data_IF_894419190861
#
_entry.id   IF_894419190861
#
_cell.length_a   1.000
_cell.length_b   1.000
_cell.length_c   1.000
_cell.angle_alpha   90.00
_cell.angle_beta   90.00
_cell.angle_gamma   90.00
#
_symmetry.space_group_name_H-M   'P 1'
#
loop_
_entity.id
_entity.type
_entity.pdbx_description
1 polymer ?
#
# COMPACT_ATOMS: atom_id res chain seq x y z
N UNK A 1 -21.91 -5.00 -11.15
CA UNK A 1 -20.87 -5.54 -10.92
C UNK A 1 -20.01 -5.37 -9.98
N UNK A 2 -19.76 -6.68 -9.43
CA UNK A 2 -19.08 -7.10 -7.69
C UNK A 2 -17.70 -7.32 -8.29
N UNK A 3 -16.36 -6.85 -7.51
CA UNK A 3 -15.14 -6.66 -7.80
C UNK A 3 -14.73 -8.25 -6.41
N UNK A 4 -14.52 -9.52 -6.73
CA UNK A 4 -14.20 -10.34 -6.20
C UNK A 4 -12.73 -10.17 -6.37
N UNK A 5 -11.51 -9.75 -5.27
CA UNK A 5 -10.12 -9.70 -4.35
C UNK A 5 -9.93 -11.13 -4.14
N UNK A 6 -8.69 -12.21 -4.71
CA UNK A 6 -8.80 -12.96 -4.13
C UNK A 6 -7.30 -13.55 -4.28
N UNK A 7 -6.85 -13.71 -2.82
CA UNK A 7 -5.40 -13.89 -3.21
C UNK A 7 -4.74 -15.52 -2.16
N UNK A 8 -4.20 -16.75 -2.66
CA UNK A 8 -3.46 -17.56 -2.15
C UNK A 8 -2.54 -16.91 -1.44
N UNK A 9 -2.24 -17.19 -0.02
CA UNK A 9 -0.41 -16.56 0.35
C UNK A 9 -0.43 -17.90 1.38
N UNK A 10 0.99 -18.71 1.26
CA UNK A 10 1.17 -20.05 2.49
C UNK A 10 1.42 -19.03 3.63
N UNK A 11 1.11 -19.53 4.98
CA UNK A 11 1.04 -19.40 6.17
C UNK A 11 0.25 -18.10 6.80
N UNK A 12 -0.66 -17.94 6.63
CA UNK A 12 -1.43 -17.85 8.26
C UNK A 12 -2.92 -17.11 7.95
N UNK A 13 -4.31 -18.19 8.23
CA UNK A 13 -5.18 -18.14 7.89
C UNK A 13 -5.75 -16.60 7.88
N UNK A 14 -5.64 -15.70 7.02
CA UNK A 14 -6.26 -14.62 6.89
C UNK A 14 -7.61 -14.39 7.04
N UNK A 15 -8.21 -13.74 7.71
CA UNK A 15 -9.83 -13.44 7.58
C UNK A 15 -10.08 -13.15 6.25
N UNK A 16 -10.08 -13.72 5.39
CA UNK A 16 -10.38 -12.90 3.98
C UNK A 16 -12.15 -12.92 3.86
N UNK A 17 -12.18 -11.11 4.36
CA UNK A 17 -13.06 -10.31 4.45
C UNK A 17 -13.33 -9.63 3.20
N UNK A 18 -14.60 -10.83 2.66
CA UNK A 18 -14.87 -10.67 1.23
C UNK A 18 -15.36 -9.10 1.64
N UNK A 19 -14.64 -7.89 0.87
CA UNK A 19 -15.35 -6.81 1.48
C UNK A 19 -16.32 -6.66 -0.16
N UNK A 20 -17.81 -6.81 0.48
CA UNK A 20 -18.30 -6.46 -0.40
C UNK A 20 -18.91 -5.08 -0.80
N UNK A 21 -18.17 -4.02 -0.77
CA UNK A 21 -18.59 -2.69 -1.31
C UNK A 21 -19.11 -2.63 -2.89
N UNK A 22 -20.58 -2.20 -3.00
CA UNK A 22 -20.81 -1.53 -3.74
C UNK A 22 -20.17 -0.99 -4.90
N UNK A 23 -19.45 -0.54 -5.90
CA UNK A 23 -18.63 0.46 -6.68
C UNK A 23 -19.68 1.67 -6.71
N UNK A 24 -21.07 2.17 -6.15
CA UNK A 24 -21.47 3.48 -6.43
C UNK A 24 -20.97 3.56 -5.15
N UNK A 25 -20.93 2.91 -3.88
CA UNK A 25 -20.49 3.98 -2.81
C UNK A 25 -18.90 4.06 -2.99
N UNK A 26 -18.15 3.49 -3.21
CA UNK A 26 -16.95 3.66 -3.34
C UNK A 26 -16.71 5.21 -4.42
N UNK A 27 -17.73 5.29 -5.29
CA UNK A 27 -17.89 6.62 -6.43
C UNK A 27 -18.40 7.59 -5.43
N UNK A 28 -19.05 7.55 -4.44
CA UNK A 28 -19.16 8.81 -3.93
C UNK A 28 -18.48 9.02 -3.46
N UNK A 29 -17.69 8.08 -2.23
CA UNK A 29 -16.17 8.34 -1.45
C UNK A 29 -15.70 9.20 -2.36
N UNK A 30 -15.37 8.82 -3.37
CA UNK A 30 -14.25 9.61 -4.07
C UNK A 30 -14.31 10.70 -4.72
N UNK A 31 -15.62 11.39 -5.10
CA UNK A 31 -15.95 12.40 -5.00
C UNK A 31 -16.14 13.56 -3.64
N UNK A 32 -16.24 13.26 -2.84
CA UNK A 32 -16.24 13.58 -1.02
C UNK A 32 -14.96 13.47 -0.88
N UNK A 33 -13.89 12.95 -1.28
CA UNK A 33 -12.75 12.71 -1.00
C UNK A 33 -11.98 13.62 -1.68
N UNK A 34 -12.19 13.51 -3.70
CA UNK A 34 -11.79 14.98 -3.89
C UNK A 34 -12.34 16.57 -3.89
N UNK A 35 -13.63 16.69 -3.23
CA UNK A 35 -13.57 17.89 -3.07
C UNK A 35 -13.24 18.21 -1.86
N UNK A 36 -13.00 17.43 -0.55
CA UNK A 36 -11.90 17.98 0.82
C UNK A 36 -10.71 17.86 0.09
N UNK A 37 -9.86 16.85 -0.89
CA UNK A 37 -8.66 17.41 -1.29
C UNK A 37 -8.07 18.33 -2.18
N UNK A 38 -8.89 18.77 -3.02
CA UNK A 38 -8.51 19.53 -3.54
C UNK A 38 -7.63 20.81 -3.70
N UNK A 39 -7.43 21.17 -2.64
CA UNK A 39 -6.56 22.13 -1.64
C UNK A 39 -5.32 21.96 -0.91
N UNK A 40 -5.25 20.40 -0.72
CA UNK A 40 -4.14 20.07 -0.29
C UNK A 40 -2.80 19.59 -1.04
N UNK A 41 -1.52 20.18 -0.57
CA UNK A 41 -0.36 19.61 -1.02
C UNK A 41 -0.01 17.47 -0.52
N UNK A 42 -0.03 16.96 -1.74
CA UNK A 42 0.14 15.52 -0.82
C UNK A 42 1.17 15.26 -1.16
N UNK A 43 2.00 14.50 -0.72
CA UNK A 43 3.41 13.27 -0.12
C UNK A 43 3.01 12.71 -1.50
N UNK A 44 4.20 12.14 -2.16
CA UNK A 44 4.43 11.30 -3.17
C UNK A 44 4.01 10.17 -2.53
N UNK A 45 3.28 9.53 -2.76
CA UNK A 45 2.52 7.98 -2.14
C UNK A 45 3.70 6.95 -2.07
N UNK A 46 4.35 7.08 -3.49
CA UNK A 46 5.04 5.95 -4.21
C UNK A 46 6.71 6.06 -3.25
N UNK A 47 6.63 7.33 -2.81
CA UNK A 47 8.06 7.23 -1.63
C UNK A 47 7.85 7.20 -0.40
N UNK A 48 6.74 6.96 0.30
CA UNK A 48 6.25 6.91 1.71
C UNK A 48 6.36 5.43 2.29
N UNK A 49 7.36 4.75 2.92
CA UNK A 49 7.22 3.44 3.42
C UNK A 49 5.69 2.79 3.76
N UNK A 50 5.25 3.80 4.60
CA UNK A 50 4.30 3.38 5.51
C UNK A 50 3.05 3.37 4.16
N UNK A 51 2.96 3.54 3.29
CA UNK A 51 2.31 3.35 1.85
C UNK A 51 1.80 1.77 2.20
N UNK A 52 3.04 1.23 1.68
CA UNK A 52 3.19 -0.10 1.80
C UNK A 52 2.20 -1.07 2.41
N UNK A 53 1.89 -0.51 3.84
CA UNK A 53 1.85 -1.46 4.94
C UNK A 53 0.11 -0.90 4.56
N UNK A 54 -0.19 0.04 4.01
CA UNK A 54 -1.77 0.16 3.57
C UNK A 54 -1.99 -0.65 2.78
N UNK A 55 -1.58 -0.45 1.55
CA UNK A 55 -1.67 -1.06 0.27
C UNK A 55 -1.54 -2.27 0.50
N UNK A 56 -0.83 -3.40 1.17
CA UNK A 56 -1.17 -4.76 1.87
C UNK A 56 -2.51 -5.12 2.34
N UNK A 57 -2.75 -3.96 2.71
CA UNK A 57 -4.80 -4.07 2.94
C UNK A 57 -5.49 -3.79 2.15
N UNK A 58 -5.29 -3.00 1.11
CA UNK A 58 -6.41 -2.29 0.05
C UNK A 58 -5.91 -2.96 -1.09
N UNK A 59 -6.33 -4.28 -1.21
CA UNK A 59 -5.93 -4.84 -2.64
C UNK A 59 -7.01 -4.17 -3.80
N UNK A 60 -6.24 -3.69 -4.61
CA UNK A 60 -7.23 -3.65 -5.90
C UNK A 60 -6.24 -3.02 -6.56
N UNK A 61 -6.62 -3.88 -8.60
CA UNK A 61 -6.16 -3.16 -9.46
C UNK A 61 -5.67 -2.40 -9.85
N UNK A 62 -6.48 -1.51 -9.64
CA UNK A 62 -6.56 -0.02 -10.31
C UNK A 62 -5.65 0.72 -9.52
N UNK A 63 -5.24 0.75 -8.39
CA UNK A 63 -4.37 1.65 -7.62
C UNK A 63 -2.63 0.37 -7.79
N UNK A 64 -2.58 -0.38 -8.14
CA UNK A 64 -1.68 -0.93 -8.80
C UNK A 64 -1.24 -0.73 -10.09
N UNK A 65 -1.81 -0.28 -10.90
CA UNK A 65 -2.04 0.07 -12.21
C UNK A 65 -1.48 1.43 -12.13
N UNK A 66 -2.14 2.70 -11.19
CA UNK A 66 -1.78 4.15 -11.04
C UNK A 66 -0.48 4.31 -10.00
N UNK A 67 -0.05 3.01 -9.18
CA UNK A 67 1.27 3.29 -8.85
C UNK A 67 2.00 2.93 -9.63
N UNK A 68 2.12 1.90 -11.15
CA UNK A 68 2.96 1.77 -11.21
C UNK A 68 3.35 2.76 -12.81
N UNK A 69 2.27 3.32 -12.97
CA UNK A 69 2.45 4.56 -13.96
C UNK A 69 3.06 5.75 -13.08
N UNK A 70 2.91 6.18 -12.06
CA UNK A 70 3.14 6.84 -10.72
C UNK A 70 4.80 6.78 -11.01
N UNK A 71 5.58 5.19 -10.49
CA UNK A 71 6.47 4.76 -10.22
C UNK A 71 7.18 4.99 -11.97
N UNK A 72 6.91 4.89 -13.27
CA UNK A 72 7.62 5.23 -14.69
C UNK A 72 7.45 6.24 -14.92
N UNK A 73 6.79 7.35 -14.33
CA UNK A 73 6.99 8.99 -14.32
C UNK A 73 7.98 9.13 -13.71
N UNK A 74 7.81 9.48 -12.83
CA UNK A 74 8.90 9.21 -11.31
C UNK A 74 10.73 8.89 -12.30
N UNK A 75 11.18 7.92 -12.70
CA UNK A 75 11.53 7.36 -13.66
C UNK A 75 12.21 7.81 -14.72
N UNK A 76 11.02 8.50 -15.60
CA UNK A 76 11.08 9.48 -16.89
C UNK A 76 12.02 10.76 -16.16
N UNK A 77 10.88 11.23 -14.98
CA UNK A 77 11.76 12.76 -14.34
C UNK A 77 13.23 12.74 -13.79
N UNK A 78 13.95 11.38 -13.71
CA UNK A 78 15.02 11.25 -13.01
C UNK A 78 15.83 11.02 -14.21
N UNK A 79 15.30 10.20 -15.49
CA UNK A 79 16.34 10.28 -16.73
C UNK A 79 16.49 11.44 -17.20
N UNK A 80 15.41 12.44 -17.40
CA UNK A 80 15.31 13.53 -18.13
C UNK A 80 16.00 14.56 -17.41
N UNK A 81 16.07 14.78 -15.94
CA UNK A 81 17.46 15.42 -14.91
C UNK A 81 18.97 15.12 -15.23
N UNK A 82 18.74 13.91 -16.13
CA UNK A 82 20.49 13.37 -15.87
C UNK A 82 20.43 13.74 -17.05
N UNK A 83 19.81 13.47 -18.27
CA UNK A 83 20.45 13.88 -19.71
C UNK A 83 20.24 15.99 -19.62
N UNK A 84 19.32 16.30 -19.25
CA UNK A 84 19.81 17.73 -19.01
C UNK A 84 21.10 17.98 -18.40
N UNK A 85 21.78 17.42 -17.78
CA UNK A 85 22.80 17.43 -16.95
C UNK A 85 23.92 17.47 -17.72
N UNK A 86 24.06 15.83 -18.40
CA UNK A 86 25.10 15.65 -19.41
C UNK A 86 24.99 16.92 -20.61
N UNK A 87 23.84 17.11 -21.36
CA UNK A 87 23.81 18.15 -22.01
C UNK A 87 24.13 19.55 -21.75
N UNK A 88 23.87 20.18 -20.21
CA UNK A 88 24.87 21.20 -20.04
C UNK A 88 26.13 21.09 -20.04
N UNK A 89 26.76 20.35 -19.39
CA UNK A 89 28.26 19.92 -19.41
C UNK A 89 29.05 19.82 -21.05
N UNK A 90 27.89 19.18 -22.28
CA UNK A 90 28.39 18.93 -23.18
C UNK A 90 28.35 20.55 -23.97
N UNK A 91 27.25 21.29 -23.61
CA UNK A 91 27.07 22.68 -24.36
C UNK A 91 28.60 23.71 -23.82
N UNK A 92 28.79 23.62 -22.15
CA UNK A 92 29.66 24.03 -21.84
C UNK A 92 31.36 23.89 -22.61
N UNK A 93 31.59 22.40 -22.83
CA UNK A 93 32.72 21.94 -23.21
C UNK A 93 32.71 22.69 -24.80
N UNK A 94 31.47 22.55 -25.47
CA UNK A 94 31.65 23.05 -26.86
C UNK A 94 31.66 24.58 -26.79
N UNK A 95 30.98 25.31 -26.03
CA UNK A 95 31.14 27.27 -25.62
C UNK A 95 32.93 27.28 -25.43
N UNK A 96 32.97 26.22 -24.59
CA UNK A 96 35.06 26.40 -24.64
C UNK A 96 35.49 26.42 -26.05
N UNK A 97 34.94 25.64 -26.54
CA UNK A 97 36.05 24.95 -27.99
C UNK A 97 35.39 26.27 -28.73
N UNK A 98 34.54 27.01 -29.05
CA UNK A 98 34.26 28.19 -29.78
C UNK A 98 35.09 29.10 -29.51
N UNK A 99 35.18 29.33 -28.24
CA UNK A 99 36.24 30.39 -27.71
C UNK A 99 37.57 29.98 -28.50
N UNK A 100 38.08 28.92 -28.21
CA UNK A 100 39.61 28.35 -28.26
C UNK A 100 39.98 28.65 -29.78
N UNK A 101 38.80 28.37 -31.04
CA UNK A 101 38.98 28.18 -32.32
C UNK A 101 38.70 29.65 -32.86
N UNK A 102 38.12 30.53 -32.10
CA UNK A 102 37.69 32.08 -32.40
C UNK A 102 38.91 32.57 -32.00
N UNK A 103 39.16 32.76 -31.21
CA UNK A 103 40.71 33.12 -30.60
C UNK A 103 42.01 32.56 -31.55
N UNK A 104 41.95 31.42 -31.95
CA UNK A 104 43.08 31.04 -33.01
C UNK A 104 42.84 31.63 -34.20
N UNK A 105 41.39 31.89 -34.76
CA UNK A 105 41.36 32.19 -36.18
C UNK A 105 41.90 33.81 -36.36
N UNK A 106 41.07 34.48 -34.91
CA UNK A 106 41.44 35.99 -34.84
C UNK A 106 42.75 36.62 -34.96
N UNK A 107 43.59 35.41 -33.87
CA UNK A 107 45.41 35.98 -33.64
C UNK A 107 46.06 35.18 -34.55
N UNK A 108 45.83 34.27 -35.41
CA UNK A 108 46.57 33.50 -35.94
C UNK A 108 46.58 33.49 -37.36
N UNK A 109 45.28 33.66 -37.66
CA UNK A 109 44.95 34.19 -39.32
C UNK A 109 44.51 32.50 -39.58
N UNK A 110 44.12 32.21 -39.35
CA UNK A 110 43.28 30.33 -39.80
C UNK A 110 43.10 30.38 -40.40
N UNK A 111 41.87 30.81 -41.50
CA UNK A 111 41.10 30.90 -42.09
C UNK A 111 40.32 29.11 -42.09
N UNK A 112 41.06 28.46 -42.57
CA UNK A 112 40.79 26.94 -42.31
C UNK A 112 40.12 26.22 -41.01
N UNK A 113 40.03 27.16 -40.40
CA UNK A 113 39.50 27.06 -39.07
C UNK A 113 37.83 27.30 -38.82
N UNK A 114 37.43 27.95 -39.86
CA UNK A 114 35.61 28.32 -40.22
C UNK A 114 34.78 28.21 -40.15
N UNK A 115 35.14 26.43 -40.80
CA UNK A 115 34.47 25.51 -40.91
C UNK A 115 34.23 24.78 -39.96
N UNK A 116 35.50 24.85 -39.30
CA UNK A 116 35.29 24.03 -37.80
C UNK A 116 34.56 24.83 -36.41
N UNK A 117 34.70 25.68 -36.80
CA UNK A 117 33.51 27.46 -36.04
C UNK A 117 31.97 26.73 -36.03
N UNK A 118 31.80 26.58 -37.77
CA UNK A 118 30.05 26.32 -38.52
C UNK A 118 29.52 25.02 -37.79
N UNK A 119 30.93 24.03 -37.88
CA UNK A 119 30.18 22.62 -37.18
C UNK A 119 30.03 22.71 -35.68
N UNK A 120 30.88 23.45 -34.45
CA UNK A 120 30.84 23.89 -33.81
C UNK A 120 29.31 24.62 -32.93
N UNK A 121 28.94 25.56 -33.94
CA UNK A 121 28.01 26.31 -33.63
C UNK A 121 26.37 25.44 -33.85
N UNK A 122 26.80 24.85 -35.16
CA UNK A 122 25.74 23.55 -35.76
C UNK A 122 25.01 22.67 -34.67
N UNK A 123 26.34 22.40 -33.83
CA UNK A 123 26.42 21.42 -32.66
C UNK A 123 25.64 22.09 -31.41
N UNK A 124 26.20 23.37 -31.01
CA UNK A 124 25.66 24.54 -29.97
C UNK A 124 24.15 24.53 -29.84
N UNK A 125 23.72 24.92 -31.10
CA UNK A 125 21.96 24.69 -31.58
C UNK A 125 21.23 23.73 -31.75
N UNK A 126 21.59 22.36 -31.80
CA UNK A 126 21.25 21.29 -31.47
C UNK A 126 20.79 21.12 -30.45
N UNK A 127 22.23 21.11 -29.60
CA UNK A 127 21.92 20.88 -28.00
C UNK A 127 20.99 21.86 -27.31
N UNK A 128 20.95 23.17 -27.34
CA UNK A 128 20.19 24.74 -27.17
C UNK A 128 18.33 23.81 -27.71
N UNK A 129 17.79 23.44 -28.77
CA UNK A 129 17.23 23.10 -29.23
C UNK A 129 16.52 21.37 -28.47
N UNK A 130 17.62 20.54 -28.06
CA UNK A 130 17.59 18.82 -27.26
C UNK A 130 17.32 19.62 -25.99
N UNK A 131 17.68 20.50 -25.52
CA UNK A 131 17.51 21.20 -24.27
C UNK A 131 15.92 21.58 -23.45
N UNK A 132 15.92 22.30 -24.76
CA UNK A 132 14.51 23.04 -24.51
C UNK A 132 13.39 22.16 -24.84
N UNK A 133 13.56 20.88 -25.59
CA UNK A 133 12.81 19.65 -25.92
C UNK A 133 12.52 19.15 -24.49
N UNK A 134 13.53 18.70 -23.75
CA UNK A 134 13.74 18.00 -22.31
C UNK A 134 13.33 18.97 -21.63
N UNK A 135 13.29 19.86 -21.23
CA UNK A 135 12.80 20.83 -20.26
C UNK A 135 11.53 20.73 -20.58
N UNK A 136 10.31 21.05 -21.45
CA UNK A 136 9.21 20.76 -21.57
C UNK A 136 8.46 19.91 -21.49
N UNK A 137 9.44 18.79 -21.58
CA UNK A 137 9.07 17.29 -21.47
C UNK A 137 8.86 17.21 -20.00
N UNK A 138 10.30 17.79 -19.09
CA UNK A 138 9.83 17.68 -17.60
C UNK A 138 9.30 18.46 -17.18
N UNK A 139 8.64 19.63 -17.88
CA UNK A 139 7.24 19.95 -16.96
C UNK A 139 6.18 19.48 -17.24
N UNK A 140 6.04 18.79 -18.43
CA UNK A 140 4.64 17.72 -18.49
C UNK A 140 4.67 16.80 -17.79
N UNK A 141 5.93 16.00 -17.76
CA UNK A 141 6.37 14.41 -16.78
C UNK A 141 5.69 15.18 -15.36
N UNK A 142 6.10 16.36 -14.94
CA UNK A 142 6.28 17.01 -13.45
C UNK A 142 4.39 16.79 -13.44
N UNK A 143 3.87 17.68 -14.47
CA UNK A 143 1.91 17.63 -14.30
C UNK A 143 1.08 16.19 -13.98
N UNK A 144 1.82 15.28 -14.79
CA UNK A 144 1.84 13.74 -14.64
C UNK A 144 1.75 13.24 -13.28
N UNK A 145 2.79 13.51 -12.75
CA UNK A 145 3.02 13.22 -11.38
C UNK A 145 2.47 13.76 -10.46
N UNK A 146 2.11 15.08 -10.49
CA UNK A 146 1.00 15.70 -9.73
C UNK A 146 -0.30 15.18 -9.48
N UNK A 147 -0.95 14.61 -11.14
CA UNK A 147 -2.33 14.21 -11.31
C UNK A 147 -2.20 13.01 -11.33
N UNK A 148 -1.44 11.93 -11.10
CA UNK A 148 -1.99 10.93 -11.10
C UNK A 148 -1.14 10.57 -9.65
N UNK A 149 -0.63 10.93 -8.73
CA UNK A 149 -0.08 10.80 -7.49
C UNK A 149 -1.59 11.25 -6.70
N UNK A 150 -2.08 12.37 -7.25
CA UNK A 150 -3.38 13.29 -6.74
C UNK A 150 -4.64 11.68 -6.97
N UNK A 151 -4.71 11.43 -8.02
CA UNK A 151 -5.83 10.72 -8.07
C UNK A 151 -5.52 9.03 -7.61
N UNK A 152 -4.52 8.72 -7.16
CA UNK A 152 -3.57 7.58 -6.80
C UNK A 152 -3.96 7.78 -4.79
N UNK A 153 -3.93 8.92 -4.59
CA UNK A 153 -3.99 9.66 -3.08
C UNK A 153 -5.45 9.05 -2.89
N UNK A 154 -6.42 9.64 -3.85
CA UNK A 154 -7.98 9.78 -3.79
C UNK A 154 -8.36 8.55 -3.28
N UNK A 155 -7.87 7.52 -4.87
CA UNK A 155 -8.95 6.33 -4.41
C UNK A 155 -8.26 5.99 -3.25
N UNK A 156 -6.93 5.82 -2.86
CA UNK A 156 -6.31 5.15 -2.00
C UNK A 156 -7.09 5.60 -0.31
N UNK A 157 -7.14 6.67 -0.56
CA UNK A 157 -8.09 7.21 0.66
C UNK A 157 -9.86 6.84 0.99
N UNK A 158 -10.34 7.01 -0.38
CA UNK A 158 -11.83 6.45 -0.41
C UNK A 158 -11.72 4.76 0.06
N UNK A 159 -10.86 3.50 -0.81
CA UNK A 159 -11.14 2.56 -0.34
C UNK A 159 -10.37 2.48 1.35
N UNK A 160 -9.40 3.40 1.67
CA UNK A 160 -9.37 2.71 2.77
C UNK A 160 -10.65 3.05 3.54
N UNK A 161 -11.18 4.11 3.88
CA UNK A 161 -12.80 4.71 4.48
C UNK A 161 -13.59 3.04 4.31
N UNK A 162 -13.28 2.77 2.81
CA UNK A 162 -14.32 1.37 2.82
C UNK A 162 -13.74 0.24 3.90
N UNK A 163 -12.69 -0.01 3.63
CA UNK A 163 -12.00 -1.28 4.15
C UNK A 163 -12.45 -1.24 5.85
N UNK A 164 -11.88 0.22 6.16
CA UNK A 164 -11.92 0.39 7.72
C UNK A 164 -12.97 0.49 8.39
N UNK A 165 -14.48 0.75 7.73
CA UNK A 165 -16.10 0.83 8.11
C UNK A 165 -16.58 -1.29 8.31
N UNK A 166 -16.01 -1.59 7.08
CA UNK A 166 -16.04 -2.94 7.11
C UNK A 166 -15.49 -3.90 8.03
N UNK A 167 -13.86 -3.39 8.65
CA UNK A 167 -13.42 -4.06 9.73
C UNK A 167 -14.02 -3.44 10.61
N UNK A 168 -14.07 -2.39 11.19
CA UNK A 168 -15.02 -1.57 12.66
C UNK A 168 -16.30 -2.43 12.03
N UNK A 169 -17.39 -2.74 11.57
CA UNK A 169 -18.89 -3.96 11.87
C UNK A 169 -18.41 -5.19 11.69
N UNK A 170 -16.87 -5.59 10.93
CA UNK A 170 -16.88 -7.26 11.63
C UNK A 170 -16.46 -7.19 13.05
N UNK A 171 -15.53 -6.37 13.33
CA UNK A 171 -15.24 -6.41 15.00
C UNK A 171 -16.50 -6.32 15.79
N UNK A 172 -17.38 -5.46 15.41
CA UNK A 172 -18.44 -5.09 16.65
C UNK A 172 -19.20 -6.48 16.35
N UNK A 173 -19.68 -7.10 15.42
CA UNK A 173 -20.42 -8.38 15.32
C UNK A 173 -19.41 -9.39 15.81
N UNK A 174 -18.08 -9.97 15.52
CA UNK A 174 -17.84 -10.81 16.73
C UNK A 174 -17.43 -10.60 17.91
N UNK A 175 -17.54 -9.28 18.43
CA UNK A 175 -17.64 -9.12 20.07
C UNK A 175 -18.76 -9.28 20.56
N UNK A 176 -20.26 -9.10 19.84
CA UNK A 176 -21.44 -9.51 20.10
C UNK A 176 -21.26 -11.23 20.31
N UNK A 177 -20.52 -12.02 19.37
CA UNK A 177 -20.54 -13.52 19.48
C UNK A 177 -20.11 -13.99 20.72
N UNK A 178 -18.53 -13.30 20.93
CA UNK A 178 -17.85 -13.34 21.82
C UNK A 178 -18.42 -13.35 22.92
N UNK A 179 -19.27 -12.25 23.22
CA UNK A 179 -20.33 -12.03 24.47
C UNK A 179 -20.89 -12.95 24.86
N UNK A 180 -21.71 -12.97 23.49
CA UNK A 180 -22.96 -14.78 23.34
C UNK A 180 -21.93 -15.89 24.26
N UNK A 181 -21.24 -16.44 23.81
CA UNK A 181 -20.39 -17.72 23.79
C UNK A 181 -19.79 -17.49 25.04
N UNK A 182 -19.16 -16.69 25.72
CA UNK A 182 -19.01 -15.89 27.14
C UNK A 182 -20.12 -16.53 28.50
N UNK A 183 -21.50 -15.81 28.23
CA UNK A 183 -22.62 -15.99 28.77
C UNK A 183 -22.80 -17.39 28.76
N UNK A 184 -22.75 -18.11 27.35
CA UNK A 184 -23.12 -19.86 27.19
C UNK A 184 -21.72 -20.68 28.30
N UNK A 185 -20.61 -19.97 28.01
CA UNK A 185 -19.67 -20.89 28.74
C UNK A 185 -19.78 -20.73 30.12
N UNK A 186 -20.41 -19.27 31.14
CA UNK A 186 -20.32 -19.34 32.40
C UNK A 186 -21.95 -20.28 33.06
N UNK A 187 -23.04 -19.82 31.96
CA UNK A 187 -23.79 -20.95 32.02
C UNK A 187 -23.46 -22.80 32.38
N UNK A 188 -22.72 -23.09 31.57
CA UNK A 188 -22.26 -24.65 31.13
C UNK A 188 -21.52 -24.68 32.17
N UNK A 189 -20.61 -24.28 32.41
CA UNK A 189 -19.57 -23.81 33.70
C UNK A 189 -20.62 -24.12 34.98
N UNK A 190 -21.38 -23.68 35.28
CA UNK A 190 -22.52 -23.69 36.76
C UNK A 190 -22.87 -25.03 36.47
N UNK A 191 -23.59 -25.54 35.62
CA UNK A 191 -24.58 -26.67 35.49
C UNK A 191 -23.45 -27.41 35.78
N UNK A 192 -22.29 -27.88 35.28
CA UNK A 192 -21.06 -28.57 35.64
C UNK A 192 -20.90 -28.99 37.09
N UNK A 193 -20.62 -27.14 37.43
CA UNK A 193 -20.15 -27.14 38.92
C UNK A 193 -21.46 -28.08 39.91
N UNK A 194 -22.64 -27.77 39.36
CA UNK A 194 -23.64 -28.29 40.35
C UNK A 194 -23.79 -29.64 40.39
N UNK A 195 -23.45 -30.88 39.05
CA UNK A 195 -23.61 -32.09 38.88
C UNK A 195 -22.28 -32.27 39.67
N UNK A 196 -20.85 -31.55 39.95
CA UNK A 196 -19.76 -31.94 40.50
C UNK A 196 -20.59 -32.22 41.94
N UNK A 197 -20.73 -30.97 42.30
CA UNK A 197 -21.33 -31.03 43.52
C UNK A 197 -22.27 -32.00 43.96
N UNK A 198 -23.20 -32.56 43.29
CA UNK A 198 -24.53 -33.83 43.00
C UNK A 198 -23.62 -35.03 43.31
N UNK A 199 -22.68 -34.98 42.51
CA UNK A 199 -21.59 -35.91 42.53
C UNK A 199 -21.01 -36.33 43.34
N UNK A 200 -20.25 -35.22 44.48
CA UNK A 200 -19.32 -35.52 45.45
C UNK A 200 -20.53 -35.66 46.84
N UNK A 201 -21.45 -35.25 46.92
CA UNK A 201 -22.63 -35.43 47.67
C UNK A 201 -23.07 -36.85 47.93
N UNK A 202 -23.99 -37.45 46.73
CA UNK A 202 -24.04 -38.91 46.87
C UNK A 202 -23.01 -39.45 46.91
N UNK A 203 -22.20 -39.18 46.56
CA UNK A 203 -20.56 -40.44 47.32
C UNK A 203 -20.14 -40.34 48.49
N UNK A 204 -20.20 -38.86 49.27
CA UNK A 204 -20.24 -39.09 50.66
C UNK A 204 -21.16 -40.09 51.50
N UNK A 205 -22.61 -39.83 50.76
CA UNK A 205 -23.68 -40.70 51.36
C UNK A 205 -23.49 -41.73 51.54
N UNK A 206 -23.08 -42.49 49.82
CA UNK A 206 -22.73 -44.13 50.09
C UNK A 206 -21.85 -44.17 50.65
N UNK A 207 -20.89 -43.50 50.78
CA UNK A 207 -19.31 -44.21 51.99
C UNK A 207 -20.12 -44.17 53.37
N UNK A 208 -20.66 -43.02 53.86
CA UNK A 208 -21.11 -42.88 55.20
C UNK A 208 -22.14 -44.26 55.32
N UNK A 209 -22.98 -44.70 54.69
CA UNK A 209 -23.64 -46.07 54.72
C UNK A 209 -23.35 -47.59 54.57
N UNK A 210 -22.25 -47.67 53.56
CA UNK A 210 -22.08 -48.62 52.94
C UNK A 210 -20.86 -49.14 53.54
N UNK A 211 -19.73 -47.56 54.28
CA UNK A 211 -18.40 -47.94 54.82
C UNK A 211 -17.16 -48.17 53.62
N UNK A 212 -16.11 -47.77 54.18
CA UNK A 212 -14.92 -47.44 53.51
C UNK A 212 -14.69 -48.58 52.26
N UNK A 213 -14.72 -49.80 53.04
CA UNK A 213 -14.09 -51.42 52.26
C UNK A 213 -15.58 -51.79 51.26
N UNK A 214 -16.47 -51.34 50.99
CA UNK A 214 -17.65 -52.09 50.63
C UNK A 214 -17.53 -51.00 49.14
N UNK A 215 -17.61 -49.81 49.63
CA UNK A 215 -17.69 -48.97 48.09
C UNK A 215 -16.63 -48.68 47.32
N UNK A 216 -15.60 -49.12 47.67
CA UNK A 216 -14.13 -49.18 46.85
C UNK A 216 -14.47 -50.49 46.09
N UNK A 217 -15.11 -51.84 46.48
CA UNK A 217 -15.87 -53.20 45.89
C UNK A 217 -16.74 -52.63 44.60
N UNK A 218 -17.76 -51.96 44.88
CA UNK A 218 -18.69 -51.38 44.24
C UNK A 218 -17.89 -50.32 43.16
N UNK A 219 -17.22 -49.42 43.31
CA UNK A 219 -16.56 -48.85 42.37
C UNK A 219 -15.82 -49.48 41.41
N UNK A 220 -15.10 -50.50 41.76
CA UNK A 220 -14.19 -51.23 40.88
C UNK A 220 -15.31 -52.64 39.68
N UNK A 221 -16.51 -52.50 40.32
CA UNK A 221 -17.44 -53.02 39.69
C UNK A 221 -18.24 -52.34 38.73
N UNK A 222 -18.91 -51.34 39.06
CA UNK A 222 -19.56 -50.21 38.11
C UNK A 222 -19.13 -49.13 37.91
N UNK A 223 -17.91 -48.26 38.11
CA UNK A 223 -17.22 -46.96 38.07
C UNK A 223 -16.80 -46.65 36.93
N UNK A 224 -16.16 -47.76 35.90
CA UNK A 224 -15.55 -48.14 35.05
C UNK A 224 -16.36 -48.32 33.64
N UNK A 225 -17.34 -47.27 33.07
CA UNK A 225 -17.60 -47.46 31.85
C UNK A 225 -17.94 -46.04 30.96
#
# INVERSE_FOLDING_TARGET
MFFNFKKKMPNQKAHDIEINVSRQVINEREKIVKSIMEQKKLPILVIDKSWYNVKELIINEVIEQKEKELVDCLKEQGSLNNALKENHAVKQNLLKKVLEVSEAINSKGDSKREAELDTLHQAITKINNDVESQETRLEEVQGLIESTNRDLTEEAVALSYTYMESYKETSSQLQEEIDILRAKLLEKATEKKQYDQKITTLYHYLHNIVGYKHIDKLDKKLGDS
#
